data_IF_263496521753
#
_entry.id   IF_263496521753
#
_cell.length_a   1.000
_cell.length_b   1.000
_cell.length_c   1.000
_cell.angle_alpha   90.00
_cell.angle_beta   90.00
_cell.angle_gamma   90.00
#
_symmetry.space_group_name_H-M   'P 1'
#
loop_
_entity.id
_entity.type
_entity.pdbx_description
1 polymer ?
#
# COMPACT_ATOMS: atom_id res chain seq x y z
N UNK A 1 14.67 -21.47 -27.17
CA UNK A 1 13.69 -21.75 -26.31
C UNK A 1 13.41 -22.48 -25.86
N UNK A 2 13.16 -23.51 -26.88
CA UNK A 2 12.93 -25.18 -26.29
C UNK A 2 13.62 -25.90 -25.10
N UNK A 3 14.94 -25.41 -25.15
CA UNK A 3 15.97 -26.65 -23.86
C UNK A 3 15.45 -25.74 -22.39
N UNK A 4 15.31 -24.36 -22.39
CA UNK A 4 15.31 -24.16 -21.08
C UNK A 4 13.71 -24.55 -20.22
N UNK A 5 12.36 -24.85 -21.44
CA UNK A 5 11.25 -25.26 -20.73
C UNK A 5 11.39 -26.72 -19.95
N UNK A 6 12.08 -27.65 -20.94
CA UNK A 6 12.72 -29.04 -20.61
C UNK A 6 13.46 -29.16 -19.17
N UNK A 7 14.24 -27.96 -19.19
CA UNK A 7 15.57 -28.22 -18.14
C UNK A 7 14.76 -27.90 -16.31
N UNK A 8 13.54 -26.99 -17.05
CA UNK A 8 13.08 -26.09 -15.54
C UNK A 8 11.56 -27.77 -15.36
N UNK A 9 10.98 -28.21 -16.34
CA UNK A 9 9.82 -29.13 -15.82
C UNK A 9 11.13 -30.26 -15.67
N UNK A 10 11.76 -31.10 -15.53
CA UNK A 10 12.61 -31.47 -15.31
C UNK A 10 13.30 -31.53 -14.10
N UNK A 11 13.83 -30.58 -13.34
CA UNK A 11 14.02 -29.73 -12.55
C UNK A 11 12.54 -29.75 -11.41
N UNK A 12 11.37 -29.33 -11.77
CA UNK A 12 10.21 -29.43 -11.08
C UNK A 12 9.53 -30.82 -10.90
N UNK A 13 9.98 -31.72 -11.82
CA UNK A 13 9.44 -33.10 -11.74
C UNK A 13 10.41 -34.06 -10.37
N UNK A 14 11.55 -33.34 -10.88
CA UNK A 14 12.83 -34.18 -9.79
C UNK A 14 12.41 -33.85 -8.19
N UNK A 15 12.36 -32.23 -8.42
CA UNK A 15 11.82 -31.94 -6.88
C UNK A 15 10.51 -32.19 -6.36
N UNK A 16 9.32 -32.99 -6.81
CA UNK A 16 8.22 -32.88 -6.99
C UNK A 16 8.59 -34.91 -6.60
N UNK A 17 9.14 -35.81 -7.45
CA UNK A 17 9.60 -36.79 -6.59
C UNK A 17 10.59 -36.96 -5.24
N UNK A 18 11.09 -36.08 -5.45
CA UNK A 18 12.31 -36.09 -3.87
C UNK A 18 10.97 -35.83 -2.64
N UNK A 19 9.75 -34.82 -2.93
CA UNK A 19 9.48 -34.42 -1.84
C UNK A 19 8.06 -35.38 -1.61
N UNK A 20 7.75 -36.77 -2.37
CA UNK A 20 6.53 -38.25 -2.15
C UNK A 20 7.53 -39.26 -1.25
N UNK A 21 8.86 -39.12 -1.09
CA UNK A 21 9.34 -40.03 -0.27
C UNK A 21 9.76 -39.61 0.89
N UNK A 22 9.83 -37.99 1.36
CA UNK A 22 9.95 -37.50 2.78
C UNK A 22 8.95 -37.65 3.79
N UNK A 23 9.11 -38.03 4.90
CA UNK A 23 8.18 -37.97 6.00
C UNK A 23 7.76 -36.92 6.33
N UNK A 24 6.11 -36.49 6.60
CA UNK A 24 5.44 -35.68 6.97
C UNK A 24 6.04 -34.46 7.77
N UNK A 25 6.72 -34.87 8.61
CA UNK A 25 7.83 -33.96 9.54
C UNK A 25 8.95 -32.82 8.71
N UNK A 26 9.41 -34.04 7.85
CA UNK A 26 10.44 -33.70 6.81
C UNK A 26 9.74 -32.42 5.67
N UNK A 27 9.15 -32.92 5.29
CA UNK A 27 7.61 -32.19 4.22
C UNK A 27 7.45 -31.02 4.76
N UNK A 28 6.84 -30.61 6.11
CA UNK A 28 6.83 -29.69 6.99
C UNK A 28 8.29 -28.72 6.73
N UNK A 29 9.28 -29.01 7.50
CA UNK A 29 10.78 -28.93 7.66
C UNK A 29 10.78 -28.08 6.08
N UNK A 30 10.87 -28.62 5.20
CA UNK A 30 11.01 -27.77 4.00
C UNK A 30 10.06 -26.82 3.40
N UNK A 31 8.89 -26.97 3.69
CA UNK A 31 7.42 -26.33 3.30
C UNK A 31 8.11 -24.71 3.94
N UNK A 32 8.40 -24.62 5.39
CA UNK A 32 8.81 -24.24 6.71
C UNK A 32 9.99 -23.21 5.90
N UNK A 33 11.07 -23.93 5.86
CA UNK A 33 12.09 -23.08 5.59
C UNK A 33 12.43 -22.95 4.18
N UNK A 34 11.55 -22.79 2.80
CA UNK A 34 11.29 -22.26 1.95
C UNK A 34 10.92 -21.18 2.66
N UNK A 35 9.80 -21.16 2.98
CA UNK A 35 8.68 -19.76 3.55
C UNK A 35 9.53 -18.77 4.25
N UNK A 36 10.85 -18.98 4.98
CA UNK A 36 11.52 -18.53 6.00
C UNK A 36 12.99 -17.98 4.59
N UNK A 37 13.06 -18.35 3.99
CA UNK A 37 13.96 -18.35 2.78
C UNK A 37 13.48 -17.10 1.82
N UNK A 38 11.74 -16.78 1.37
CA UNK A 38 11.20 -15.98 0.90
C UNK A 38 11.45 -14.84 1.86
N UNK A 39 11.27 -15.25 3.04
CA UNK A 39 11.29 -13.93 3.83
C UNK A 39 12.82 -13.06 3.51
N UNK A 40 13.75 -13.38 3.85
CA UNK A 40 15.12 -13.34 3.96
C UNK A 40 15.62 -12.47 2.46
N UNK A 41 14.96 -13.38 1.25
CA UNK A 41 15.09 -12.68 -0.06
C UNK A 41 14.59 -11.68 0.24
N UNK A 42 12.85 -11.43 0.35
CA UNK A 42 12.35 -10.65 0.20
C UNK A 42 13.17 -8.87 1.14
N UNK A 43 13.12 -9.38 2.61
CA UNK A 43 14.46 -8.37 3.13
C UNK A 43 15.81 -8.02 2.72
N UNK A 44 16.10 -8.96 1.60
CA UNK A 44 17.40 -8.56 1.25
C UNK A 44 17.52 -7.73 -0.01
N UNK A 45 16.15 -7.69 -0.64
CA UNK A 45 15.80 -6.95 -1.65
C UNK A 45 15.23 -5.82 -1.61
N UNK A 46 14.41 -5.79 -0.34
CA UNK A 46 14.01 -4.02 0.62
C UNK A 46 14.96 -3.60 0.84
N UNK A 47 16.24 -4.16 1.59
CA UNK A 47 17.64 -3.31 2.07
C UNK A 47 18.45 -2.82 0.69
N UNK A 48 18.38 -4.01 -0.39
CA UNK A 48 18.87 -3.21 -2.17
C UNK A 48 18.18 -2.12 -2.17
N UNK A 49 17.08 -2.18 -2.41
CA UNK A 49 16.39 -1.03 -3.42
C UNK A 49 16.18 -0.41 -2.14
N UNK A 50 16.37 0.19 -1.11
CA UNK A 50 16.60 1.26 0.02
C UNK A 50 17.68 1.63 -0.25
N UNK A 51 18.87 1.11 -0.69
CA UNK A 51 20.27 1.62 -0.76
C UNK A 51 20.00 2.76 -2.08
N UNK A 52 19.79 1.52 -3.12
CA UNK A 52 19.42 2.49 -4.37
C UNK A 52 18.71 3.13 -4.62
N UNK A 53 17.16 3.44 -3.86
CA UNK A 53 16.40 4.73 -3.95
C UNK A 53 16.87 5.97 -3.10
N UNK A 54 18.23 5.34 -1.94
CA UNK A 54 19.35 6.48 -1.21
C UNK A 54 20.10 7.24 -2.74
N UNK A 55 20.81 6.64 -3.41
CA UNK A 55 21.55 7.18 -4.32
C UNK A 55 20.90 7.97 -5.76
N UNK A 56 19.71 6.83 -6.09
CA UNK A 56 18.95 7.27 -7.38
C UNK A 56 17.95 8.50 -6.63
N UNK A 57 18.24 9.87 -7.83
CA UNK A 57 17.36 10.68 -7.58
C UNK A 57 17.41 11.90 -8.60
N UNK A 58 16.56 12.78 -8.70
CA UNK A 58 16.75 13.71 -9.99
C UNK A 58 17.62 15.27 -10.02
N UNK A 59 19.12 14.73 -8.81
CA UNK A 59 19.76 15.68 -8.76
C UNK A 59 21.12 15.07 -9.11
N UNK A 60 21.89 16.14 -9.83
CA UNK A 60 23.50 15.48 -10.77
C UNK A 60 24.06 15.56 -9.16
N UNK A 61 24.14 15.32 -8.09
CA UNK A 61 24.74 14.24 -7.34
C UNK A 61 25.49 13.20 -7.53
N UNK A 62 27.07 13.12 -7.30
CA UNK A 62 27.71 12.22 -7.27
C UNK A 62 27.98 11.22 -6.55
N UNK A 63 27.89 9.93 -6.73
CA UNK A 63 27.59 8.79 -5.86
C UNK A 63 28.23 9.15 -4.16
N UNK A 64 29.84 9.63 -4.80
CA UNK A 64 30.65 9.99 -3.41
C UNK A 64 30.19 10.85 -3.02
N UNK A 65 29.38 12.49 -2.87
CA UNK A 65 28.40 13.30 -2.67
C UNK A 65 27.41 12.60 -1.61
N UNK A 66 26.73 11.68 -2.12
CA UNK A 66 25.47 10.99 -1.41
C UNK A 66 26.30 10.44 -0.08
N UNK A 67 27.34 9.59 -0.28
CA UNK A 67 27.89 9.03 0.35
C UNK A 67 28.43 9.69 1.62
N UNK A 68 29.58 10.72 1.64
CA UNK A 68 29.84 11.71 2.60
C UNK A 68 28.61 12.55 3.01
N UNK A 69 27.29 12.71 2.24
CA UNK A 69 26.31 13.56 2.86
C UNK A 69 25.70 12.77 3.69
N UNK A 70 25.45 10.90 3.79
CA UNK A 70 25.28 10.08 4.72
C UNK A 70 25.67 10.58 6.15
N UNK A 71 27.34 10.70 5.98
CA UNK A 71 27.99 10.96 7.32
C UNK A 71 28.10 12.20 7.46
N UNK A 72 27.11 12.76 7.19
CA UNK A 72 26.81 14.37 7.33
C UNK A 72 28.19 15.42 7.03
N UNK A 73 28.90 14.65 6.46
CA UNK A 73 30.27 15.34 5.35
C UNK A 73 29.95 16.16 3.67
N UNK A 74 30.62 16.81 3.23
CA UNK A 74 30.40 16.92 1.42
C UNK A 74 29.82 18.47 1.78
N UNK A 75 29.32 18.75 0.78
CA UNK A 75 28.66 19.96 0.13
C UNK A 75 27.31 20.42 1.38
N UNK A 76 26.85 21.39 1.58
CA UNK A 76 25.60 21.20 2.51
C UNK A 76 24.72 21.28 1.40
N UNK A 77 24.50 21.79 0.14
CA UNK A 77 23.27 21.51 -0.63
C UNK A 77 23.30 19.51 -0.24
N UNK A 78 24.29 19.13 -0.93
CA UNK A 78 23.93 17.29 -1.07
C UNK A 78 23.61 17.03 0.38
N UNK A 79 23.95 17.40 1.80
CA UNK A 79 23.64 16.69 2.97
C UNK A 79 22.35 16.96 2.97
N UNK A 80 21.35 18.40 2.69
CA UNK A 80 20.08 19.03 2.70
C UNK A 80 19.17 18.26 1.70
N UNK A 81 19.89 17.69 0.52
CA UNK A 81 18.87 16.87 -0.58
C UNK A 81 18.73 15.29 0.23
N UNK A 82 20.05 15.44 0.63
CA UNK A 82 20.05 13.91 0.88
C UNK A 82 19.58 13.45 1.99
N UNK A 83 19.61 14.23 3.12
CA UNK A 83 18.93 13.86 4.48
C UNK A 83 17.57 14.33 4.72
N UNK A 84 17.52 15.42 4.21
CA UNK A 84 15.83 16.37 4.05
C UNK A 84 14.88 16.23 3.63
N UNK A 85 15.38 15.40 2.33
CA UNK A 85 14.58 15.15 0.98
C UNK A 85 14.36 13.98 0.75
N UNK A 86 15.53 12.81 0.85
CA UNK A 86 15.82 12.15 0.16
C UNK A 86 15.64 10.02 0.89
N UNK A 87 15.79 10.76 2.25
CA UNK A 87 15.91 9.88 3.49
C UNK A 87 14.55 9.83 3.88
N UNK A 88 13.65 10.85 3.90
CA UNK A 88 12.17 10.95 4.48
C UNK A 88 11.10 10.18 3.47
N UNK A 89 11.67 10.41 2.34
CA UNK A 89 10.60 9.55 0.88
C UNK A 89 10.89 8.27 0.66
N UNK A 90 12.40 7.93 1.40
CA UNK A 90 12.74 6.41 0.72
C UNK A 90 12.32 5.36 2.05
N UNK A 91 11.88 6.70 3.57
CA UNK A 91 11.55 5.65 4.78
C UNK A 91 9.85 5.64 4.53
N UNK A 92 9.13 6.73 4.12
CA UNK A 92 7.92 6.66 3.65
C UNK A 92 7.61 5.64 2.89
N UNK A 93 7.92 5.57 1.58
CA UNK A 93 8.06 4.33 0.34
C UNK A 93 7.48 2.96 1.54
N UNK A 94 8.73 2.81 2.72
CA UNK A 94 8.95 1.39 3.08
C UNK A 94 7.65 1.42 4.20
N UNK A 95 7.64 2.26 5.13
CA UNK A 95 6.11 2.96 6.24
C UNK A 95 4.53 2.28 4.96
N UNK A 96 4.60 3.20 3.87
CA UNK A 96 2.93 3.26 3.39
C UNK A 96 3.10 2.21 2.36
N UNK A 97 3.99 1.77 2.04
CA UNK A 97 3.96 0.46 1.32
C UNK A 97 3.52 -0.83 1.97
N UNK A 98 4.06 -0.64 2.92
CA UNK A 98 4.27 -2.02 3.85
C UNK A 98 2.95 -2.14 4.57
N UNK A 99 2.12 -0.91 4.85
CA UNK A 99 0.91 -0.43 5.96
C UNK A 99 -0.43 -1.07 4.79
N UNK A 100 -0.21 -0.09 3.70
CA UNK A 100 -1.02 -0.20 2.54
C UNK A 100 -0.88 -1.62 2.15
N UNK A 101 -0.30 -2.72 1.78
CA UNK A 101 0.00 -4.02 1.67
C UNK A 101 -1.01 -4.65 3.20
N UNK A 102 -0.59 -4.67 4.13
CA UNK A 102 -1.01 -4.56 5.50
C UNK A 102 -2.39 -4.83 5.23
N UNK A 103 -2.70 -3.68 4.84
CA UNK A 103 -3.96 -3.38 5.20
C UNK A 103 -5.08 -3.66 4.11
N UNK A 104 -4.81 -4.07 3.15
CA UNK A 104 -5.37 -4.79 1.68
C UNK A 104 -5.70 -6.70 2.34
N UNK A 105 -4.12 -6.99 2.77
CA UNK A 105 -4.25 -8.40 3.18
C UNK A 105 -5.82 -8.59 3.86
N UNK A 106 -5.71 -7.58 5.15
CA UNK A 106 -6.40 -8.32 6.03
C UNK A 106 -7.92 -7.91 5.88
N UNK A 107 -8.53 -7.13 5.37
CA UNK A 107 -9.39 -6.57 4.68
C UNK A 107 -10.10 -7.94 3.46
N UNK A 108 -9.18 -7.85 2.33
CA UNK A 108 -9.26 -9.55 1.64
C UNK A 108 -9.80 -10.48 2.73
N UNK A 109 -9.44 -10.43 3.72
CA UNK A 109 -9.33 -11.69 4.38
C UNK A 109 -10.93 -11.98 4.91
N UNK A 110 -11.01 -10.50 5.94
CA UNK A 110 -12.24 -11.01 6.99
C UNK A 110 -13.32 -10.25 5.61
N UNK A 111 -13.47 -10.03 4.36
CA UNK A 111 -13.97 -9.64 3.83
C UNK A 111 -14.43 -10.26 2.84
N UNK A 112 -13.15 -11.83 2.77
CA UNK A 112 -13.35 -12.87 1.66
C UNK A 112 -13.35 -12.63 0.12
N UNK A 113 -12.76 -11.25 -0.40
CA UNK A 113 -12.94 -10.76 -1.07
C UNK A 113 -11.47 -10.46 -1.23
N UNK A 114 -10.82 -10.80 -2.41
CA UNK A 114 -9.28 -10.72 -3.27
C UNK A 114 -9.44 -8.97 -3.67
N UNK A 115 -10.51 -8.53 -4.02
CA UNK A 115 -10.59 -7.10 -4.26
C UNK A 115 -10.46 -5.89 -3.49
N UNK A 116 -10.82 -6.22 -2.16
CA UNK A 116 -11.01 -5.46 -0.84
C UNK A 116 -9.46 -4.80 -0.62
N UNK A 117 -9.88 -3.57 -0.62
CA UNK A 117 -8.84 -2.82 0.29
C UNK A 117 -9.89 -1.54 0.57
N UNK A 118 -9.12 -0.63 1.44
CA UNK A 118 -9.11 0.22 2.12
C UNK A 118 -9.77 1.67 0.98
N UNK A 119 -8.91 2.12 0.10
CA UNK A 119 -8.92 2.43 -1.20
C UNK A 119 -10.22 2.20 -1.90
N UNK A 120 -10.63 0.32 -2.01
CA UNK A 120 -11.66 0.37 -2.98
C UNK A 120 -12.91 0.35 -2.06
N UNK A 121 -13.40 0.62 -0.90
CA UNK A 121 -14.37 0.69 0.19
C UNK A 121 -14.52 2.71 0.19
N UNK A 122 -13.62 3.55 -0.49
CA UNK A 122 -13.94 4.91 -0.22
C UNK A 122 -13.18 5.79 0.34
N UNK A 123 -12.48 5.34 1.40
CA UNK A 123 -11.60 5.91 1.91
C UNK A 123 -10.58 6.68 1.21
N UNK A 124 -10.17 6.41 0.62
CA UNK A 124 -9.06 7.50 -0.67
C UNK A 124 -10.26 8.55 -0.86
N UNK A 125 -11.41 8.35 -1.07
CA UNK A 125 -12.33 9.49 -2.44
C UNK A 125 -12.29 10.51 -1.07
N UNK A 126 -13.23 10.00 -0.39
CA UNK A 126 -13.10 10.88 1.13
C UNK A 126 -11.91 11.83 1.90
N UNK A 127 -10.60 10.61 1.79
CA UNK A 127 -9.37 11.66 1.57
C UNK A 127 -9.05 12.64 0.29
N UNK A 128 -9.47 12.32 -0.36
CA UNK A 128 -9.49 13.41 -1.65
C UNK A 128 -11.16 14.48 -1.43
N UNK A 129 -11.65 14.11 -0.75
CA UNK A 129 -12.93 15.03 -0.79
C UNK A 129 -12.29 16.10 0.46
N UNK A 130 -11.82 15.85 1.29
CA UNK A 130 -11.47 16.29 2.70
C UNK A 130 -10.17 17.39 1.95
N UNK A 131 -9.28 16.92 1.50
CA UNK A 131 -8.40 17.92 0.54
C UNK A 131 -8.41 18.76 -0.12
N UNK A 132 -9.47 18.23 -1.21
CA UNK A 132 -10.50 19.58 -2.22
C UNK A 132 -10.87 20.50 -0.90
N UNK A 133 -11.80 20.12 -0.16
CA UNK A 133 -12.36 21.19 0.80
C UNK A 133 -11.16 22.39 1.58
N UNK A 134 -10.39 21.51 1.82
CA UNK A 134 -9.12 22.38 2.32
C UNK A 134 -8.87 23.45 1.47
N UNK A 135 -8.60 22.56 0.00
CA UNK A 135 -7.58 23.48 -0.84
C UNK A 135 -8.63 24.71 -1.16
N UNK A 136 -9.84 24.24 -1.55
CA UNK A 136 -11.27 25.54 -2.13
C UNK A 136 -12.01 26.58 -1.56
N UNK A 137 -12.60 25.23 -0.67
CA UNK A 137 -12.86 26.07 0.33
C UNK A 137 -12.46 27.18 1.73
N UNK A 138 -11.19 26.58 2.40
CA UNK A 138 -10.60 26.73 3.09
C UNK A 138 -9.57 27.99 2.77
N UNK A 139 -9.37 27.53 1.66
CA UNK A 139 -8.19 28.65 1.10
C UNK A 139 -6.88 28.06 1.76
N UNK A 140 -6.71 26.64 1.61
CA UNK A 140 -5.26 26.18 2.12
C UNK A 140 -4.41 25.79 0.57
N UNK A 141 -5.03 26.00 -0.44
CA UNK A 141 -4.34 26.33 -1.91
C UNK A 141 -3.95 27.53 -2.47
N UNK A 142 -3.49 28.94 -1.34
CA UNK A 142 -3.53 30.47 -1.93
C UNK A 142 -2.42 30.15 -3.11
N UNK A 143 -2.07 30.91 -4.22
CA UNK A 143 -1.05 31.18 -5.34
C UNK A 143 -0.50 32.21 -4.14
N UNK A 144 0.73 31.80 -4.27
CA UNK A 144 1.87 32.88 -4.40
C UNK A 144 2.74 32.72 -5.80
N UNK A 145 2.36 33.57 -6.53
CA UNK A 145 3.13 33.20 -7.62
C UNK A 145 4.12 34.56 -7.79
N UNK A 146 5.59 34.61 -7.24
CA UNK A 146 6.68 35.60 -7.17
C UNK A 146 7.84 33.88 -7.77
N UNK A 147 7.82 34.16 -8.81
CA UNK A 147 9.23 33.86 -9.12
C UNK A 147 9.06 32.54 -9.33
N UNK A 148 8.49 31.78 -10.77
CA UNK A 148 8.92 30.57 -11.78
C UNK A 148 8.00 29.30 -10.43
N UNK A 149 7.70 29.53 -9.48
CA UNK A 149 7.68 28.12 -8.55
C UNK A 149 6.11 27.46 -8.72
N UNK A 150 6.18 26.08 -9.41
CA UNK A 150 4.56 25.29 -9.89
C UNK A 150 4.28 25.81 -8.52
N UNK A 151 2.77 25.95 -8.31
CA UNK A 151 1.41 25.60 -7.36
C UNK A 151 2.16 25.35 -6.24
N UNK A 152 2.28 26.05 -5.13
CA UNK A 152 2.62 25.67 -3.69
C UNK A 152 1.28 25.50 -2.52
N UNK A 153 1.50 24.58 -1.82
CA UNK A 153 0.08 24.56 -0.95
C UNK A 153 0.42 25.34 -0.06
N UNK A 154 -0.21 26.44 0.79
CA UNK A 154 0.14 27.51 1.19
C UNK A 154 0.26 27.05 2.85
N UNK A 155 -0.50 25.55 3.14
CA UNK A 155 -0.71 25.22 4.78
C UNK A 155 -0.73 23.48 4.35
N UNK A 156 0.10 22.62 4.11
CA UNK A 156 0.05 21.05 3.97
C UNK A 156 -0.47 20.25 5.02
N UNK A 157 -0.30 20.96 6.40
CA UNK A 157 -1.20 20.14 8.06
C UNK A 157 -2.53 20.49 7.68
N UNK A 158 -3.02 21.98 7.20
CA UNK A 158 -4.68 22.23 7.08
C UNK A 158 -4.88 20.81 6.09
N UNK A 159 -4.51 21.18 4.92
CA UNK A 159 -5.09 19.88 3.77
C UNK A 159 -4.91 18.32 4.67
N UNK A 160 -4.01 18.06 4.76
CA UNK A 160 -3.75 16.42 5.60
C UNK A 160 -4.52 16.66 6.40
N UNK A 161 -4.93 17.74 7.94
CA UNK A 161 -5.96 17.20 8.66
C UNK A 161 -7.59 17.50 7.83
N UNK A 162 -7.89 18.02 6.95
CA UNK A 162 -9.36 17.68 6.46
C UNK A 162 -9.06 16.50 5.63
N UNK A 163 -8.46 16.04 4.86
CA UNK A 163 -7.85 15.01 4.10
C UNK A 163 -8.36 13.82 5.49
N UNK A 164 -7.88 13.72 5.97
CA UNK A 164 -8.13 12.61 7.80
C UNK A 164 -9.31 12.70 8.08
N UNK A 165 -10.08 13.55 8.34
CA UNK A 165 -11.42 13.52 9.12
C UNK A 165 -12.17 13.25 8.36
N UNK A 166 -12.12 13.58 6.92
CA UNK A 166 -13.11 12.80 6.22
C UNK A 166 -12.54 11.45 5.58
N UNK A 167 -11.85 10.76 5.46
CA UNK A 167 -11.58 9.73 5.52
C UNK A 167 -11.72 8.99 6.85
N UNK A 168 -11.46 9.51 7.97
CA UNK A 168 -12.15 8.82 8.83
C UNK A 168 -13.62 8.42 9.28
N UNK A 169 -14.38 9.96 8.84
CA UNK A 169 -15.46 9.98 8.84
C UNK A 169 -16.49 8.84 7.86
N UNK A 170 -15.66 8.23 6.24
CA UNK A 170 -16.05 7.57 5.40
C UNK A 170 -15.90 6.06 6.09
N UNK A 171 -14.58 5.97 6.65
CA UNK A 171 -14.37 4.77 7.50
C UNK A 171 -15.86 4.60 8.50
N UNK A 172 -15.68 5.59 9.00
CA UNK A 172 -17.40 5.49 10.43
C UNK A 172 -18.18 4.70 9.89
N UNK A 173 -18.59 5.64 8.28
CA UNK A 173 -20.09 5.13 7.98
C UNK A 173 -20.09 4.46 7.48
N UNK A 174 -18.96 3.72 7.16
CA UNK A 174 -18.75 2.24 6.69
C UNK A 174 -19.07 0.98 7.56
N UNK A 175 -18.64 1.13 8.44
CA UNK A 175 -18.56 0.79 9.69
C UNK A 175 -20.09 0.41 10.67
N UNK A 176 -20.51 1.74 10.37
CA UNK A 176 -21.50 1.93 11.21
C UNK A 176 -22.68 1.03 9.83
N UNK A 177 -22.67 1.56 8.79
CA UNK A 177 -23.75 0.59 7.94
C UNK A 177 -23.89 -1.07 7.94
N UNK A 178 -22.55 -1.24 7.70
CA UNK A 178 -22.16 -2.38 8.45
C UNK A 178 -22.32 -3.36 9.31
N UNK A 179 -22.88 -2.63 10.57
CA UNK A 179 -23.12 -2.85 11.49
C UNK A 179 -24.85 -3.30 11.39
N UNK A 180 -25.10 -2.27 11.01
CA UNK A 180 -27.11 -2.48 10.81
C UNK A 180 -27.26 -3.31 9.70
N UNK A 181 -26.08 -4.23 9.21
CA UNK A 181 -26.26 -5.06 8.06
C UNK A 181 -26.04 -6.56 8.21
N UNK A 182 -25.61 -6.70 9.88
CA UNK A 182 -24.87 -7.87 10.22
C UNK A 182 -23.82 -8.35 10.14
N UNK A 183 -22.54 -7.30 9.42
CA UNK A 183 -21.08 -7.23 9.36
C UNK A 183 -21.04 -8.28 7.75
N UNK A 184 -22.38 -8.55 7.20
CA UNK A 184 -22.03 -9.38 5.53
C UNK A 184 -21.19 -8.21 4.68
N UNK A 185 -20.67 -9.18 4.46
CA UNK A 185 -19.59 -8.78 3.38
C UNK A 185 -19.80 -7.81 2.02
N UNK A 186 -20.78 -8.81 1.85
CA UNK A 186 -21.20 -7.82 0.08
C UNK A 186 -22.29 -6.48 0.72
N UNK A 187 -22.90 -6.24 1.71
CA UNK A 187 -23.03 -4.93 2.15
C UNK A 187 -22.50 -4.37 2.49
N UNK A 188 -20.77 -4.55 3.53
CA UNK A 188 -19.92 -3.61 3.83
C UNK A 188 -19.53 -3.33 2.23
N UNK A 189 -19.16 -4.16 1.04
CA UNK A 189 -18.79 -3.56 -0.12
C UNK A 189 -19.27 -3.01 -0.94
N UNK A 190 -20.36 -2.74 -0.75
CA UNK A 190 -21.79 -1.92 -1.30
C UNK A 190 -21.90 -0.70 -0.88
N UNK A 191 -21.99 -0.93 0.39
CA UNK A 191 -21.50 0.53 1.72
C UNK A 191 -20.81 1.53 1.33
N UNK A 192 -19.59 0.58 0.97
CA UNK A 192 -17.97 1.00 0.47
C UNK A 192 -18.43 1.98 -1.10
N UNK A 193 -19.24 1.51 -2.04
CA UNK A 193 -19.09 1.97 -2.99
C UNK A 193 -20.07 3.02 -3.22
N UNK A 194 -20.84 3.00 -2.49
CA UNK A 194 -22.23 4.12 -1.79
C UNK A 194 -21.57 5.23 -1.41
N UNK A 195 -20.91 4.95 -0.49
CA UNK A 195 -19.71 5.98 0.31
C UNK A 195 -18.97 6.61 -0.41
N UNK A 196 -18.12 6.06 -0.90
CA UNK A 196 -17.19 6.49 -2.39
C UNK A 196 -17.96 6.99 -3.05
N UNK A 197 -18.90 6.84 -4.30
CA UNK A 197 -19.80 7.88 -4.81
C UNK A 197 -20.23 9.01 -4.09
N UNK A 198 -20.81 9.51 -3.17
CA UNK A 198 -21.07 10.70 -2.45
C UNK A 198 -19.91 11.64 -2.04
N UNK A 199 -18.75 11.22 -1.67
CA UNK A 199 -17.74 11.53 -1.38
C UNK A 199 -17.25 12.29 -3.13
N UNK A 200 -16.94 11.39 -3.95
CA UNK A 200 -16.50 11.77 -5.12
C UNK A 200 -17.59 12.63 -5.97
N UNK A 201 -18.88 12.57 -6.23
CA UNK A 201 -20.09 13.80 -6.46
C UNK A 201 -19.85 15.09 -5.32
N UNK A 202 -19.40 15.13 -4.17
CA UNK A 202 -18.81 16.05 -3.58
C UNK A 202 -18.03 17.01 -3.62
N UNK A 203 -17.14 16.04 -4.10
CA UNK A 203 -15.56 16.55 -4.82
C UNK A 203 -15.59 17.31 -5.85
N UNK A 204 -16.39 16.57 -6.58
CA UNK A 204 -16.78 17.28 -8.25
C UNK A 204 -17.62 18.29 -7.78
N UNK A 205 -18.56 18.49 -7.03
CA UNK A 205 -19.11 20.17 -6.61
C UNK A 205 -18.72 21.07 -6.34
N UNK A 206 -17.76 20.44 -5.58
CA UNK A 206 -16.91 21.88 -4.42
C UNK A 206 -15.79 21.88 -6.00
N UNK A 207 -14.90 21.48 -6.85
CA UNK A 207 -14.43 21.89 -8.14
C UNK A 207 -15.10 21.90 -9.23
N UNK A 208 -16.49 22.25 -9.36
CA UNK A 208 -17.31 23.46 -10.56
C UNK A 208 -17.60 24.53 -10.14
N UNK A 209 -17.19 24.97 -8.78
CA UNK A 209 -17.33 25.94 -8.43
C UNK A 209 -16.03 26.82 -8.09
N UNK A 210 -15.05 26.45 -8.18
CA UNK A 210 -13.76 26.73 -7.86
C UNK A 210 -13.11 27.57 -9.55
N UNK A 211 -12.24 28.09 -9.40
CA UNK A 211 -10.96 28.72 -9.70
C UNK A 211 -10.82 27.80 -10.75
N UNK A 212 -9.66 27.63 -11.64
CA UNK A 212 -8.78 26.85 -12.56
C UNK A 212 -7.90 26.43 -11.89
N UNK A 213 -7.27 27.44 -10.96
CA UNK A 213 -6.12 27.21 -10.64
C UNK A 213 -6.28 26.52 -9.25
N UNK A 214 -7.30 26.68 -8.32
CA UNK A 214 -7.74 25.29 -7.36
C UNK A 214 -7.67 24.22 -7.75
N UNK A 215 -8.47 24.18 -8.87
CA UNK A 215 -8.87 22.53 -9.58
C UNK A 215 -7.28 21.89 -9.82
N UNK A 216 -6.84 22.86 -10.39
CA UNK A 216 -5.51 22.23 -10.82
C UNK A 216 -4.49 21.85 -9.56
N UNK A 217 -4.60 22.90 -8.57
CA UNK A 217 -3.78 22.60 -7.15
C UNK A 217 -3.96 20.83 -6.73
N UNK A 218 -5.44 20.63 -6.46
CA UNK A 218 -6.50 19.67 -5.95
C UNK A 218 -6.28 18.57 -6.45
N UNK A 219 -6.58 18.63 -7.56
CA UNK A 219 -5.84 17.54 -8.67
C UNK A 219 -4.28 17.11 -8.45
N UNK A 220 -3.52 17.93 -8.35
CA UNK A 220 -2.39 18.01 -8.32
C UNK A 220 -1.75 17.38 -7.29
N UNK A 221 -2.79 17.85 -6.32
CA UNK A 221 -2.91 17.05 -4.37
C UNK A 221 -3.27 15.29 -4.58
N UNK A 222 -3.85 15.13 -5.82
CA UNK A 222 -4.50 13.79 -5.65
C UNK A 222 -3.47 12.78 -5.84
N UNK A 223 -2.68 13.40 -6.88
CA UNK A 223 -1.18 12.30 -7.11
C UNK A 223 -0.25 11.91 -6.26
N UNK A 224 -0.35 10.62 -5.75
CA UNK A 224 0.05 10.36 -4.85
C UNK A 224 1.94 10.22 -4.90
N UNK A 225 2.33 11.40 -4.50
CA UNK A 225 3.68 11.63 -4.19
C UNK A 225 4.82 11.85 -2.54
N UNK A 226 5.55 10.54 -2.83
CA UNK A 226 6.52 10.04 -1.97
C UNK A 226 7.34 11.54 -1.10
N UNK A 227 7.51 12.79 -2.33
CA UNK A 227 8.16 13.51 -1.93
C UNK A 227 7.45 14.48 -0.88
N UNK A 228 6.53 14.31 -0.49
CA UNK A 228 5.72 14.95 0.51
C UNK A 228 6.23 14.69 1.81
N UNK A 229 6.95 13.73 1.97
CA UNK A 229 6.75 13.28 3.43
C UNK A 229 8.32 14.04 4.35
N UNK A 230 8.03 14.14 5.85
CA UNK A 230 9.08 14.28 6.43
C UNK A 230 9.18 13.74 7.72
N UNK A 231 10.01 13.77 8.34
CA UNK A 231 10.70 12.75 9.65
C UNK A 231 9.15 12.72 10.43
N UNK A 232 8.42 13.92 10.55
CA UNK A 232 7.43 14.20 11.22
C UNK A 232 6.26 13.49 10.85
N UNK A 233 5.66 13.47 9.48
CA UNK A 233 4.99 12.31 8.82
C UNK A 233 5.01 11.53 8.84
N UNK A 234 6.46 10.71 8.62
CA UNK A 234 7.04 9.22 8.79
C UNK A 234 6.59 8.98 9.85
N UNK A 235 7.28 9.77 11.25
CA UNK A 235 6.83 9.35 12.71
C UNK A 235 5.40 8.86 12.91
N UNK A 236 4.87 9.76 12.47
CA UNK A 236 2.88 9.55 12.50
C UNK A 236 2.45 8.44 11.49
N UNK A 237 3.01 8.47 10.64
CA UNK A 237 3.14 7.24 9.79
C UNK A 237 3.21 6.07 10.61
N UNK A 238 4.91 5.62 10.79
CA UNK A 238 5.06 4.79 11.26
C UNK A 238 4.62 4.04 12.79
N UNK A 239 3.81 4.97 13.86
CA UNK A 239 3.45 4.57 15.25
C UNK A 239 2.18 4.00 14.46
N UNK A 240 1.07 4.54 13.34
CA UNK A 240 0.22 4.15 13.14
C UNK A 240 0.22 2.58 12.64
N UNK A 241 1.02 2.40 11.62
CA UNK A 241 1.18 1.18 11.02
C UNK A 241 1.71 0.18 11.64
N UNK A 242 3.23 0.43 12.61
CA UNK A 242 3.47 -0.81 13.09
C UNK A 242 2.87 -1.23 14.52
N UNK A 243 2.12 -0.14 15.03
CA UNK A 243 0.69 -0.56 16.01
C UNK A 243 -0.53 -1.33 15.73
N UNK A 244 -0.88 -1.05 14.20
CA UNK A 244 -1.82 -1.48 13.34
C UNK A 244 -1.40 -2.98 12.89
N UNK A 245 -0.46 -2.84 12.46
CA UNK A 245 0.56 -4.58 12.07
C UNK A 245 1.05 -5.30 13.02
N UNK A 246 1.20 -5.15 14.49
CA UNK A 246 1.66 -5.85 15.08
C UNK A 246 0.21 -6.23 16.10
N UNK A 247 -0.68 -5.32 16.19
CA UNK A 247 -1.92 -6.26 16.59
C UNK A 247 -2.33 -6.87 15.69
N UNK A 248 -2.46 -7.10 14.20
CA UNK A 248 -2.50 -8.01 13.01
C UNK A 248 -1.68 -9.12 13.07
N UNK A 249 -0.35 -8.96 13.56
CA UNK A 249 0.52 -9.95 13.79
C UNK A 249 0.07 -10.73 15.05
N UNK A 250 -0.31 -10.16 16.26
CA UNK A 250 -0.54 -11.23 17.42
C UNK A 250 -1.90 -11.71 17.08
N UNK A 251 -2.53 -11.42 16.22
CA UNK A 251 -3.58 -12.13 16.14
C UNK A 251 -3.51 -12.62 14.45
N UNK A 252 -2.40 -13.05 14.21
CA UNK A 252 -2.21 -13.75 13.17
C UNK A 252 -2.86 -15.70 13.07
N UNK A 253 -3.10 -16.11 13.98
CA UNK A 253 -4.11 -17.12 14.21
C UNK A 253 -5.80 -17.39 14.14
N UNK A 254 -5.71 -15.93 14.28
CA UNK A 254 -7.52 -15.70 14.01
C UNK A 254 -7.65 -15.21 12.50
N UNK A 255 -6.72 -14.69 12.12
CA UNK A 255 -6.79 -14.75 10.34
C UNK A 255 -6.44 -16.25 9.86
N UNK A 256 -5.26 -16.95 10.06
CA UNK A 256 -5.41 -18.08 9.50
C UNK A 256 -6.51 -18.95 9.40
N UNK A 257 -7.05 -18.82 10.63
CA UNK A 257 -8.80 -19.58 10.60
C UNK A 257 -9.38 -18.99 10.26
N UNK A 258 -9.90 -17.53 10.19
CA UNK A 258 -10.62 -16.79 9.35
C UNK A 258 -10.25 -16.89 7.64
N UNK A 259 -9.26 -17.08 6.84
CA UNK A 259 -8.50 -17.54 5.68
C UNK A 259 -9.07 -18.97 5.49
N UNK A 260 -9.52 -19.92 6.20
CA UNK A 260 -10.09 -21.18 6.26
C UNK A 260 -11.97 -21.14 5.42
N UNK A 261 -12.37 -19.65 6.39
CA UNK A 261 -14.00 -19.54 6.33
C UNK A 261 -14.34 -18.92 7.58
N UNK A 262 -15.49 -18.14 6.86
CA UNK A 262 -15.85 -17.38 8.83
C UNK A 262 -16.25 -18.38 9.57
N UNK A 263 -17.21 -19.25 9.20
CA UNK A 263 -18.10 -20.22 9.74
C UNK A 263 -16.56 -21.46 10.54
N UNK A 264 -16.12 -21.86 10.11
CA UNK A 264 -15.14 -22.84 10.22
C UNK A 264 -14.10 -21.78 11.08
N UNK A 265 -13.82 -20.67 11.20
CA UNK A 265 -12.48 -19.70 12.44
C UNK A 265 -14.19 -19.63 13.40
N UNK A 266 -15.42 -19.32 13.61
CA UNK A 266 -16.65 -19.28 14.89
C UNK A 266 -16.52 -20.97 15.23
N UNK A 267 -16.67 -22.40 15.00
CA UNK A 267 -15.94 -23.24 15.33
C UNK A 267 -14.70 -23.78 16.01
N UNK A 268 -13.42 -23.08 15.52
CA UNK A 268 -12.36 -22.30 16.24
C UNK A 268 -12.40 -21.33 17.47
N UNK A 269 -13.73 -21.18 17.87
CA UNK A 269 -13.68 -19.85 19.13
C UNK A 269 -13.12 -18.50 18.37
N UNK A 270 -12.98 -17.98 17.22
CA UNK A 270 -12.37 -17.01 16.52
C UNK A 270 -13.24 -16.20 16.72
N UNK A 271 -13.67 -14.52 17.45
CA UNK A 271 -14.80 -13.74 17.85
C UNK A 271 -14.58 -13.01 16.37
N UNK A 272 -14.98 -13.53 14.94
CA UNK A 272 -14.95 -13.29 13.28
C UNK A 272 -15.79 -11.89 13.81
N UNK A 273 -16.82 -11.44 14.80
CA UNK A 273 -17.36 -10.07 14.55
C UNK A 273 -16.55 -8.39 15.03
N UNK A 274 -15.61 -9.45 16.02
CA UNK A 274 -14.56 -8.66 16.95
C UNK A 274 -13.44 -8.26 15.74
N UNK A 275 -13.09 -9.45 14.77
CA UNK A 275 -11.68 -9.73 14.11
C UNK A 275 -11.94 -8.53 13.06
N UNK A 276 -13.65 -8.86 12.38
CA UNK A 276 -13.57 -8.05 11.19
C UNK A 276 -13.77 -6.08 11.37
N UNK A 277 -14.45 -6.42 12.51
CA UNK A 277 -14.22 -4.78 12.89
C UNK A 277 -13.02 -4.03 13.38
N UNK A 278 -12.15 -4.88 14.03
CA UNK A 278 -10.83 -4.46 14.35
C UNK A 278 -9.61 -3.82 12.90
N UNK A 279 -10.15 -4.99 11.86
CA UNK A 279 -9.35 -5.38 10.80
C UNK A 279 -9.76 -3.82 9.81
N UNK A 280 -11.30 -3.59 9.91
CA UNK A 280 -11.70 -2.57 9.21
C UNK A 280 -11.12 -1.38 9.47
N UNK A 281 -11.56 -0.74 11.00
CA UNK A 281 -11.03 0.14 11.61
C UNK A 281 -9.73 0.52 11.27
N UNK A 282 -8.48 -0.40 11.60
CA UNK A 282 -7.32 -0.43 11.77
C UNK A 282 -6.51 -0.34 9.99
N UNK A 283 -6.86 -0.94 9.22
CA UNK A 283 -6.74 -0.79 7.76
C UNK A 283 -7.35 0.65 7.16
N UNK A 284 -8.32 0.91 7.97
CA UNK A 284 -8.63 2.28 7.09
C UNK A 284 -7.95 3.23 7.74
N UNK A 285 -7.38 3.22 9.33
CA UNK A 285 -6.79 3.93 10.24
C UNK A 285 -5.15 4.36 9.33
N UNK A 286 -4.37 2.98 8.79
CA UNK A 286 -3.16 3.21 8.39
C UNK A 286 -3.56 4.06 6.67
N UNK A 287 -4.43 3.35 5.76
CA UNK A 287 -4.79 4.71 4.75
C UNK A 287 -5.28 6.02 4.70
N UNK A 288 -6.30 5.97 5.47
CA UNK A 288 -6.39 7.58 5.55
C UNK A 288 -5.07 8.51 6.25
N UNK A 289 -4.29 8.01 7.02
CA UNK A 289 -2.96 8.21 7.58
C UNK A 289 -2.18 8.46 6.36
N UNK A 290 -1.96 7.53 5.67
CA UNK A 290 -0.75 7.52 4.73
C UNK A 290 -1.54 8.23 2.90
N UNK A 291 -2.94 8.51 2.89
CA UNK A 291 -2.87 9.07 1.89
C UNK A 291 -3.43 11.12 2.02
N UNK A 292 -3.53 11.03 3.60
CA UNK A 292 -3.57 12.22 4.38
C UNK A 292 -2.31 13.08 3.73
N UNK A 293 -1.04 12.06 4.29
CA UNK A 293 0.31 13.14 3.78
C UNK A 293 0.61 13.20 2.82
N UNK A 294 0.43 11.61 2.04
CA UNK A 294 0.98 11.11 0.75
C UNK A 294 0.20 11.46 -0.66
N UNK A 295 -1.17 11.85 -0.31
CA UNK A 295 -1.91 11.36 -2.26
C UNK A 295 -2.46 10.01 -2.03
N UNK A 296 -3.06 9.79 -2.70
CA UNK A 296 -3.41 8.49 -3.54
C UNK A 296 -2.62 7.61 -3.96
N UNK A 297 -2.24 6.33 -3.17
CA UNK A 297 -1.54 5.46 -3.54
C UNK A 297 -2.01 4.30 -4.13
N UNK A 298 -2.38 4.04 -5.39
CA UNK A 298 -3.27 2.41 -5.64
C UNK A 298 -2.51 1.42 -5.59
N UNK A 299 -3.09 0.33 -5.77
CA UNK A 299 -3.01 -1.05 -6.08
C UNK A 299 -1.87 -1.77 -4.95
N UNK A 300 -1.19 -1.27 -4.23
CA UNK A 300 -0.23 -1.64 -3.56
C UNK A 300 -0.93 -3.06 -2.56
N UNK A 301 -2.05 -2.25 -2.06
CA UNK A 301 -2.70 -3.39 -1.19
C UNK A 301 -3.23 -4.05 -1.53
N UNK A 302 -3.26 -4.29 -3.09
CA UNK A 302 -4.59 -5.42 -3.72
C UNK A 302 -3.38 -6.48 -4.31
N UNK A 303 -2.55 -5.67 -4.80
CA UNK A 303 -1.35 -7.01 -5.79
C UNK A 303 -0.31 -7.46 -4.93
N UNK A 304 0.44 -6.69 -3.82
CA UNK A 304 0.92 -7.45 -3.14
C UNK A 304 0.76 -8.50 -2.10
N UNK A 305 -0.05 -8.72 -1.17
CA UNK A 305 -0.86 -9.48 -0.43
C UNK A 305 -1.46 -11.11 -1.23
N UNK A 306 -1.60 -10.63 -2.77
CA UNK A 306 -1.82 -11.53 -3.64
C UNK A 306 -1.40 -12.76 -4.65
N UNK A 307 0.17 -11.44 -4.53
CA UNK A 307 1.07 -11.77 -4.80
C UNK A 307 1.89 -13.16 -3.74
N UNK A 308 1.93 -12.16 -2.34
CA UNK A 308 2.85 -13.43 -1.62
C UNK A 308 2.08 -14.44 -1.32
N UNK A 309 0.62 -14.92 -1.39
CA UNK A 309 -0.41 -15.75 -1.06
C UNK A 309 0.08 -16.50 -1.84
N UNK A 310 0.44 -16.59 -3.14
CA UNK A 310 0.70 -17.40 -4.32
C UNK A 310 2.09 -18.47 -3.85
N UNK A 311 2.49 -17.35 -3.12
CA UNK A 311 4.20 -18.02 -3.06
C UNK A 311 4.15 -18.82 -1.89
N UNK A 312 4.24 -17.72 -0.78
CA UNK A 312 3.81 -18.45 0.66
C UNK A 312 2.69 -19.28 1.38
N UNK A 313 1.16 -18.81 0.53
CA UNK A 313 -0.08 -20.04 1.06
C UNK A 313 -0.90 -18.84 2.29
N UNK A 314 -1.45 -19.30 2.26
CA UNK A 314 -2.55 -18.43 3.50
C UNK A 314 -1.90 -18.75 5.37
N UNK A 315 -0.88 -19.42 5.16
CA UNK A 315 -0.38 -19.02 6.94
C UNK A 315 0.29 -17.56 6.93
N UNK A 316 -0.54 -16.82 7.80
CA UNK A 316 0.08 -15.59 8.20
C UNK A 316 1.11 -15.43 9.21
N UNK A 317 1.91 -16.43 9.27
CA UNK A 317 2.96 -16.08 10.10
C UNK A 317 3.72 -16.31 9.24
N UNK A 318 3.61 -15.87 8.16
CA UNK A 318 4.73 -15.66 6.97
C UNK A 318 3.73 -14.78 5.96
N UNK A 319 2.63 -15.16 5.23
CA UNK A 319 2.27 -14.22 5.03
C UNK A 319 1.94 -12.75 5.05
N UNK A 320 1.46 -12.32 6.55
CA UNK A 320 1.85 -11.26 7.05
C UNK A 320 3.19 -10.29 6.96
N UNK A 321 4.41 -10.96 7.09
CA UNK A 321 5.50 -10.20 7.17
C UNK A 321 5.69 -9.79 5.27
N UNK A 322 5.66 -10.88 4.72
CA UNK A 322 5.88 -11.06 3.27
C UNK A 322 5.06 -10.48 2.47
N UNK A 323 3.22 -9.84 2.96
CA UNK A 323 2.88 -9.01 2.34
C UNK A 323 3.72 -7.48 2.51
N UNK A 324 4.10 -7.37 3.26
CA UNK A 324 4.10 -5.94 4.17
C UNK A 324 5.56 -5.85 3.45
N UNK A 325 6.58 -6.98 3.35
CA UNK A 325 7.72 -6.72 2.71
C UNK A 325 7.87 -6.36 1.31
N UNK A 326 7.20 -7.12 0.45
CA UNK A 326 6.32 -7.00 -0.31
C UNK A 326 5.52 -5.81 -1.34
N UNK A 327 4.78 -5.46 -0.41
CA UNK A 327 4.18 -3.80 -0.56
C UNK A 327 5.36 -2.85 -0.43
N UNK A 328 5.85 -2.67 1.02
CA UNK A 328 7.47 -1.92 0.97
C UNK A 328 8.41 -1.77 -0.52
N UNK A 329 8.59 -2.83 -0.92
CA UNK A 329 9.38 -3.36 -2.21
C UNK A 329 9.09 -2.65 -3.54
N UNK A 330 7.59 -2.92 -3.55
CA UNK A 330 6.84 -2.56 -4.83
C UNK A 330 6.59 -1.02 -4.58
N UNK A 331 6.66 -0.09 -3.63
CA UNK A 331 6.52 1.36 -3.66
C UNK A 331 7.73 2.03 -3.79
N UNK A 332 9.42 0.80 -3.32
CA UNK A 332 10.33 1.33 -3.35
C UNK A 332 10.88 1.39 -5.00
N UNK A 333 10.44 0.30 -5.42
CA UNK A 333 10.75 -0.20 -7.18
C UNK A 333 9.56 1.31 -7.84
N UNK A 334 8.79 1.50 -7.39
CA UNK A 334 7.86 2.76 -8.33
C UNK A 334 8.15 4.10 -7.96
N UNK A 335 8.94 4.51 -6.42
CA UNK A 335 9.60 5.46 -6.57
C UNK A 335 10.53 6.09 -7.41
N UNK A 336 11.73 4.49 -7.40
CA UNK A 336 12.55 4.84 -8.15
C UNK A 336 12.28 5.00 -9.69
N UNK A 337 11.53 4.23 -10.11
CA UNK A 337 10.82 4.46 -11.42
C UNK A 337 10.53 6.03 -11.61
N UNK A 338 9.55 6.30 -10.64
CA UNK A 338 9.06 7.86 -10.91
C UNK A 338 9.89 8.71 -11.42
N UNK A 339 11.17 8.51 -10.82
CA UNK A 339 12.19 9.40 -10.42
C UNK A 339 13.57 9.81 -11.51
N UNK A 340 13.06 8.62 -12.34
CA UNK A 340 13.95 8.27 -13.80
C UNK A 340 12.91 9.52 -14.93
N UNK A 341 14.18 10.24 -15.12
CA UNK A 341 13.47 11.53 -16.26
C UNK A 341 13.01 10.97 -17.16
N UNK A 342 12.49 10.28 -17.53
CA UNK A 342 11.37 10.00 -18.85
C UNK A 342 11.45 10.80 -19.61
N UNK A 343 10.46 12.15 -19.11
CA UNK A 343 9.91 13.01 -19.46
C UNK A 343 10.57 14.71 -19.01
N UNK A 344 11.82 14.32 -18.91
CA UNK A 344 12.12 15.47 -18.13
C UNK A 344 11.77 16.25 -16.58
N UNK A 345 10.59 15.51 -15.91
CA UNK A 345 9.90 15.65 -14.93
C UNK A 345 9.81 14.35 -13.90
N UNK A 346 9.74 14.56 -13.03
CA UNK A 346 9.47 13.25 -12.13
C UNK A 346 7.82 13.06 -11.79
N UNK A 347 7.84 11.64 -12.39
CA UNK A 347 5.92 11.19 -12.08
C UNK A 347 5.65 10.40 -10.94
N UNK A 348 4.44 11.04 -10.60
CA UNK A 348 3.85 10.87 -9.09
C UNK A 348 3.87 9.04 -9.03
N UNK A 349 4.41 8.98 -7.55
CA UNK A 349 4.30 6.94 -7.00
C UNK A 349 3.41 6.61 -7.40
N UNK A 350 1.81 7.15 -7.41
CA UNK A 350 0.28 6.80 -7.48
C UNK A 350 0.39 6.32 -8.96
N UNK A 351 0.82 6.85 -9.79
CA UNK A 351 0.90 7.33 -11.07
C UNK A 351 1.31 5.25 -11.56
N UNK A 352 2.40 5.42 -11.18
CA UNK A 352 3.59 4.42 -11.54
C UNK A 352 2.82 2.69 -10.96
N UNK A 353 2.65 3.46 -9.79
CA UNK A 353 1.80 2.19 -8.87
C UNK A 353 0.84 1.32 -9.60
N UNK A 354 -0.10 2.38 -10.01
CA UNK A 354 -1.41 2.11 -10.80
C UNK A 354 -0.93 1.43 -11.86
N UNK A 355 0.02 2.00 -12.74
CA UNK A 355 0.41 1.59 -14.29
C UNK A 355 0.68 0.17 -14.18
N UNK A 356 1.77 -0.28 -13.35
CA UNK A 356 2.41 -1.51 -12.91
C UNK A 356 1.32 -2.41 -12.05
N UNK A 357 0.83 -1.83 -11.31
CA UNK A 357 -0.46 -2.49 -10.50
C UNK A 357 -1.37 -3.19 -10.70
N UNK A 358 -2.35 -2.38 -11.50
CA UNK A 358 -3.14 -3.03 -12.47
C UNK A 358 -3.03 -3.86 -13.80
N UNK A 359 -2.45 -3.88 -14.21
CA UNK A 359 -1.73 -5.16 -15.24
C UNK A 359 -1.41 -6.43 -14.35
N UNK A 360 -0.87 -6.20 -13.56
CA UNK A 360 -0.25 -7.11 -12.32
C UNK A 360 -1.17 -8.16 -12.09
N UNK A 361 -2.41 -7.52 -11.53
CA UNK A 361 -3.36 -7.71 -10.49
C UNK A 361 -4.48 -8.66 -11.78
N UNK A 362 -4.42 -8.09 -12.82
CA UNK A 362 -5.58 -8.76 -13.58
C UNK A 362 -4.98 -10.02 -14.66
N UNK A 363 -3.28 -10.31 -14.06
CA UNK A 363 -3.03 -11.41 -14.75
C UNK A 363 -2.97 -12.42 -13.67
N UNK A 364 -3.14 -11.88 -11.90
CA UNK A 364 -3.07 -12.43 -11.12
C UNK A 364 -4.34 -13.08 -11.15
N UNK A 365 -6.16 -12.63 -11.47
CA UNK A 365 -7.34 -12.51 -11.65
C UNK A 365 -7.49 -14.12 -12.55
N UNK A 366 -6.99 -13.79 -14.27
CA UNK A 366 -6.67 -14.82 -15.02
C UNK A 366 -6.07 -15.65 -14.40
N UNK A 367 -5.15 -16.19 -14.42
CA UNK A 367 -4.93 -17.20 -13.90
C UNK A 367 -5.19 -18.34 -12.90
N UNK A 368 -6.16 -17.26 -11.66
CA UNK A 368 -7.15 -17.84 -11.43
C UNK A 368 -8.16 -18.85 -11.78
N UNK A 369 -9.08 -17.77 -12.32
CA UNK A 369 -10.12 -18.67 -13.41
C UNK A 369 -9.64 -20.05 -14.21
N UNK A 370 -8.31 -19.99 -14.94
CA UNK A 370 -8.02 -21.08 -15.32
C UNK A 370 -8.03 -21.91 -14.48
N UNK A 371 -6.91 -22.29 -13.46
CA UNK A 371 -6.43 -23.45 -12.51
C UNK A 371 -7.68 -23.93 -11.87
N UNK A 372 -9.53 -23.12 -11.53
CA UNK A 372 -10.99 -23.46 -10.59
C UNK A 372 -11.07 -24.56 -12.45
N UNK A 373 -10.84 -23.67 -13.53
CA UNK A 373 -11.51 -24.65 -14.59
C UNK A 373 -10.73 -25.92 -14.97
N UNK A 374 -9.72 -26.38 -14.23
CA UNK A 374 -8.96 -27.65 -14.69
C UNK A 374 -9.01 -28.60 -13.75
N UNK A 375 -9.76 -28.43 -12.79
CA UNK A 375 -10.01 -28.67 -11.63
C UNK A 375 -11.55 -29.51 -11.33
N UNK A 376 -12.34 -29.30 -12.49
CA UNK A 376 -13.41 -29.67 -12.63
C UNK A 376 -13.83 -30.20 -13.91
#
# INVERSE_FOLDING_TARGET
MTNYCFFLHNFIDMNRKNEKTLSVSEQYNVAKAKKIAILLILLALVFLFFVVSVFVGSGTLSFKEVFLAIFNKGSETARLIVRRIRFPRVIAALIAGGGLAVSGLVMQTVLKNPLASPTTLGVSNAAVFGANFAIIVVGAGAFHSTHGSWLSISNPYLVSTFSFLSAIIAAGSILLLARLKNLNASAIVLAGVAVSAIFQAGTTLIQYFASDTQVASAVYWTFGDLGRASYKTDLIMFIVVAVSTLFFFLKRWDFSAMSGGLAYAKTLGVNTRFMTIMSLLLASLITSVTVSFLGIIGFVGLTAPQFMKRIVGDDYRYLLPSSFLAGALLLLISDILGRLPIFGTSVPVGVVTSLIGGPVFLAILLRRKKNESENI
#
